data_IF_471417557902
#
_entry.id   IF_471417557902
#
_cell.length_a   1.000
_cell.length_b   1.000
_cell.length_c   1.000
_cell.angle_alpha   90.00
_cell.angle_beta   90.00
_cell.angle_gamma   90.00
#
_symmetry.space_group_name_H-M   'P 1'
#
loop_
_entity.id
_entity.type
_entity.pdbx_description
1 polymer ?
#
# COMPACT_ATOMS: atom_id res chain seq x y z
N UNK A 1 -32.69 10.45 31.71
CA UNK A 1 -33.54 9.27 31.38
C UNK A 1 -34.25 9.66 30.18
N UNK A 2 -34.06 10.00 29.09
CA UNK A 2 -35.39 10.20 27.92
C UNK A 2 -34.91 9.24 27.00
N UNK A 3 -36.18 8.05 26.61
CA UNK A 3 -35.51 7.00 25.72
C UNK A 3 -35.72 7.56 24.22
N UNK A 4 -34.80 7.16 23.42
CA UNK A 4 -35.19 6.70 22.05
C UNK A 4 -36.51 5.72 22.16
N UNK A 5 -37.51 6.04 21.89
CA UNK A 5 -38.54 5.15 21.23
C UNK A 5 -38.36 4.73 19.61
N UNK A 6 -38.28 3.25 19.78
CA UNK A 6 -38.26 2.41 18.15
C UNK A 6 -39.53 2.70 17.82
N UNK A 7 -39.37 3.10 16.69
CA UNK A 7 -40.50 3.26 15.50
C UNK A 7 -40.54 2.09 14.55
N UNK A 8 -41.52 0.95 15.20
CA UNK A 8 -41.19 -0.03 14.03
C UNK A 8 -40.85 -0.17 13.14
N UNK A 9 -40.86 0.25 11.87
CA UNK A 9 -41.05 0.07 10.54
C UNK A 9 -40.16 1.27 10.11
N UNK A 10 -39.05 1.78 11.14
CA UNK A 10 -38.03 2.59 10.01
C UNK A 10 -36.76 1.68 10.67
N UNK A 11 -35.99 1.64 9.54
CA UNK A 11 -34.31 1.81 9.77
C UNK A 11 -33.45 2.72 10.84
N UNK A 12 -33.08 2.23 12.23
CA UNK A 12 -33.04 3.43 13.15
C UNK A 12 -32.18 4.05 12.52
N UNK A 13 -32.30 4.89 12.84
CA UNK A 13 -31.51 6.44 12.46
C UNK A 13 -30.27 6.54 13.45
N UNK A 14 -29.37 6.07 12.54
CA UNK A 14 -27.86 5.85 13.13
C UNK A 14 -26.85 7.26 13.50
N UNK A 15 -27.50 8.26 12.61
CA UNK A 15 -27.50 9.57 12.74
C UNK A 15 -27.75 10.08 13.99
N UNK A 16 -28.86 9.26 14.69
CA UNK A 16 -29.94 10.17 15.69
C UNK A 16 -28.67 10.04 17.46
N UNK A 17 -27.74 9.22 17.05
CA UNK A 17 -27.16 8.90 18.07
C UNK A 17 -26.55 9.59 18.96
N UNK A 18 -26.09 9.83 20.56
CA UNK A 18 -25.83 10.47 21.39
C UNK A 18 -24.06 10.76 20.85
N UNK A 19 -23.76 12.10 20.87
CA UNK A 19 -22.56 12.60 20.19
C UNK A 19 -21.30 11.68 21.43
N UNK A 20 -21.58 11.39 22.59
CA UNK A 20 -20.59 10.36 23.38
C UNK A 20 -20.31 9.03 22.84
N UNK A 21 -21.38 8.42 21.73
CA UNK A 21 -20.72 7.53 20.63
C UNK A 21 -20.05 7.70 19.48
N UNK A 22 -20.06 8.89 18.95
CA UNK A 22 -19.36 9.42 17.40
C UNK A 22 -17.86 8.97 17.63
N UNK A 23 -17.30 9.05 18.44
CA UNK A 23 -15.37 8.43 18.76
C UNK A 23 -15.61 7.20 18.65
N UNK A 24 -15.91 6.55 19.32
CA UNK A 24 -15.89 4.93 19.14
C UNK A 24 -16.43 3.97 18.37
N UNK A 25 -17.48 4.69 17.55
CA UNK A 25 -17.71 4.64 16.29
C UNK A 25 -16.91 4.57 15.16
N UNK A 26 -16.63 5.64 15.22
CA UNK A 26 -15.37 6.00 13.92
C UNK A 26 -14.31 5.07 14.02
N UNK A 27 -13.94 5.12 15.40
CA UNK A 27 -12.83 4.35 15.95
C UNK A 27 -12.45 3.05 15.52
N UNK A 28 -14.21 2.34 15.61
CA UNK A 28 -14.17 0.80 15.07
C UNK A 28 -14.26 0.73 13.62
N UNK A 29 -14.32 1.59 12.79
CA UNK A 29 -14.52 1.84 11.35
C UNK A 29 -13.44 1.63 10.81
N UNK A 30 -12.93 2.78 11.57
CA UNK A 30 -10.89 2.99 11.09
C UNK A 30 -10.19 1.78 11.22
N UNK A 31 -10.56 0.81 12.65
CA UNK A 31 -9.26 -0.31 13.04
C UNK A 31 -9.74 -1.21 11.78
N UNK A 32 -11.15 -1.49 11.24
CA UNK A 32 -11.58 -2.17 10.25
C UNK A 32 -10.84 -2.32 8.91
N UNK A 33 -11.24 -0.55 8.79
CA UNK A 33 -11.13 -0.46 7.04
C UNK A 33 -9.37 -0.48 6.89
N UNK A 34 -8.52 0.37 7.98
CA UNK A 34 -7.07 0.35 7.51
C UNK A 34 -6.44 -1.14 7.53
N UNK A 35 -7.73 -1.93 8.35
CA UNK A 35 -6.63 -3.69 7.56
C UNK A 35 -7.06 -4.27 6.30
N UNK A 36 -8.72 -3.89 6.30
CA UNK A 36 -8.68 -4.13 4.83
C UNK A 36 -8.11 -3.48 3.67
N UNK A 37 -7.91 -2.06 3.86
CA UNK A 37 -7.19 -1.09 3.05
C UNK A 37 -5.80 -1.98 2.57
N UNK A 38 -4.92 -1.93 3.94
CA UNK A 38 -3.81 -2.78 3.46
C UNK A 38 -4.13 -4.29 2.61
N UNK A 39 -4.80 -5.14 3.24
CA UNK A 39 -5.46 -6.00 2.85
C UNK A 39 -5.25 -6.06 1.17
N UNK A 40 -6.45 -4.82 1.28
CA UNK A 40 -6.56 -5.01 -1.17
C UNK A 40 -5.19 -4.45 -1.46
N UNK A 41 -4.64 -3.47 -0.61
CA UNK A 41 -3.68 -2.67 -1.05
C UNK A 41 -2.47 -3.57 -1.52
N UNK A 42 -2.15 -4.95 -0.93
CA UNK A 42 -0.93 -5.95 -1.51
C UNK A 42 -1.05 -6.81 -2.65
N UNK A 43 -2.27 -6.75 -3.55
CA UNK A 43 -2.15 -6.95 -5.01
C UNK A 43 -1.72 -6.08 -5.76
N UNK A 44 -2.20 -4.50 -5.50
CA UNK A 44 -1.06 -3.38 -6.32
C UNK A 44 0.61 -3.52 -5.71
N UNK A 45 0.68 -3.89 -4.63
CA UNK A 45 2.18 -3.48 -3.95
C UNK A 45 3.14 -4.80 -5.00
N UNK A 46 2.31 -5.68 -4.69
CA UNK A 46 3.06 -7.01 -5.72
C UNK A 46 3.15 -7.00 -7.54
N UNK A 47 2.00 -6.37 -7.80
CA UNK A 47 1.99 -5.95 -9.33
C UNK A 47 3.49 -4.96 -9.44
N UNK A 48 3.32 -3.89 -7.84
CA UNK A 48 4.62 -3.04 -8.46
C UNK A 48 6.00 -4.15 -8.54
N UNK A 49 6.02 -5.01 -7.75
CA UNK A 49 7.28 -5.95 -7.23
C UNK A 49 7.78 -6.76 -8.37
N UNK A 50 6.29 -7.24 -9.36
CA UNK A 50 6.40 -8.02 -10.94
C UNK A 50 6.55 -7.01 -11.67
N UNK A 51 5.78 -6.12 -11.78
CA UNK A 51 6.15 -5.24 -12.96
C UNK A 51 8.04 -4.88 -13.41
N UNK A 52 8.59 -4.41 -12.39
CA UNK A 52 9.79 -3.76 -11.74
C UNK A 52 10.58 -5.01 -12.28
N UNK A 53 10.51 -6.18 -11.95
CA UNK A 53 11.04 -7.28 -11.90
C UNK A 53 10.99 -7.99 -13.67
N UNK A 54 9.94 -8.05 -14.05
CA UNK A 54 10.04 -8.16 -15.66
C UNK A 54 10.39 -7.34 -16.27
N UNK A 55 10.11 -5.86 -15.99
CA UNK A 55 10.67 -4.66 -16.84
C UNK A 55 12.02 -4.97 -16.51
N UNK A 56 12.91 -5.36 -15.88
CA UNK A 56 14.69 -5.46 -15.34
C UNK A 56 15.12 -6.59 -16.11
N UNK A 57 13.81 -7.60 -16.46
CA UNK A 57 14.33 -9.09 -17.20
C UNK A 57 14.13 -8.05 -18.98
N UNK A 58 13.38 -8.00 -19.50
CA UNK A 58 13.22 -6.96 -21.02
C UNK A 58 14.08 -6.04 -20.84
N UNK A 59 14.84 -5.38 -19.94
CA UNK A 59 15.75 -4.56 -20.44
C UNK A 59 17.21 -5.13 -20.48
N UNK A 60 17.51 -6.72 -19.61
CA UNK A 60 18.60 -6.82 -19.22
C UNK A 60 19.20 -6.56 -18.43
N UNK A 61 18.39 -6.02 -17.37
CA UNK A 61 19.76 -5.69 -16.17
C UNK A 61 19.42 -6.18 -15.01
N UNK A 62 19.06 -7.51 -14.89
CA UNK A 62 19.01 -8.97 -13.78
C UNK A 62 20.46 -8.48 -13.05
N UNK A 63 21.17 -8.07 -13.87
CA UNK A 63 22.67 -8.15 -12.94
C UNK A 63 23.35 -7.12 -12.63
N UNK A 64 22.58 -6.03 -12.92
CA UNK A 64 22.82 -4.53 -12.30
C UNK A 64 22.64 -4.79 -11.08
N UNK A 65 23.61 -4.14 -10.05
CA UNK A 65 23.61 -4.33 -8.73
C UNK A 65 22.81 -2.82 -8.70
N UNK A 66 22.61 -1.54 -8.73
CA UNK A 66 21.54 -0.89 -8.29
C UNK A 66 20.09 -1.41 -8.82
N UNK A 67 19.75 -2.01 -9.73
CA UNK A 67 18.59 -2.57 -10.02
C UNK A 67 17.92 -3.62 -8.74
N UNK A 68 19.01 -4.09 -8.84
CA UNK A 68 18.72 -5.40 -7.51
C UNK A 68 18.02 -5.08 -6.13
N UNK A 69 19.39 -3.81 -5.86
CA UNK A 69 18.45 -3.44 -4.62
C UNK A 69 17.76 -2.54 -4.75
N UNK A 70 16.98 -1.74 -5.58
CA UNK A 70 15.40 -1.04 -5.55
C UNK A 70 15.00 -2.54 -6.07
N UNK A 71 14.78 -4.16 -6.50
CA UNK A 71 13.95 -4.90 -6.14
C UNK A 71 13.75 -5.51 -4.95
N UNK A 72 15.10 -5.69 -4.63
CA UNK A 72 15.15 -5.96 -3.01
C UNK A 72 14.16 -5.11 -2.07
N UNK A 73 14.71 -3.63 -2.26
CA UNK A 73 13.71 -2.82 -1.37
C UNK A 73 12.05 -2.97 -1.71
N UNK A 74 11.57 -2.87 -2.98
CA UNK A 74 10.44 -3.47 -3.31
C UNK A 74 10.15 -4.57 -2.93
N UNK A 75 10.67 -5.71 -2.68
CA UNK A 75 10.32 -6.78 -1.86
C UNK A 75 10.36 -6.45 -0.84
N UNK A 76 11.45 -6.15 0.17
CA UNK A 76 11.33 -5.73 1.45
C UNK A 76 9.79 -4.98 1.78
N UNK A 77 9.44 -4.06 1.37
CA UNK A 77 8.55 -3.18 1.33
C UNK A 77 7.16 -4.22 1.69
N UNK A 78 6.96 -5.04 0.47
CA UNK A 78 6.01 -5.72 -0.08
C UNK A 78 5.38 -7.31 1.04
N UNK A 79 6.87 -7.44 1.26
CA UNK A 79 6.69 -9.01 2.85
C UNK A 79 5.97 -8.00 4.07
N UNK A 80 6.96 -6.76 4.21
CA UNK A 80 6.56 -6.06 5.61
C UNK A 80 5.47 -6.09 6.18
N UNK A 81 4.34 -5.26 4.63
CA UNK A 81 3.29 -4.80 4.64
C UNK A 81 2.34 -6.32 5.06
N UNK A 82 3.00 -7.19 4.59
CA UNK A 82 2.38 -8.74 4.50
C UNK A 82 2.28 -9.38 6.01
N UNK A 83 3.43 -9.35 6.21
CA UNK A 83 3.84 -9.33 7.99
C UNK A 83 2.57 -9.00 8.52
N UNK A 84 3.00 -7.32 8.41
CA UNK A 84 2.20 -6.50 9.75
C UNK A 84 0.34 -6.96 9.75
N UNK A 85 0.08 -7.22 8.61
CA UNK A 85 -1.23 -7.71 8.15
C UNK A 85 -1.63 -9.13 8.94
N UNK A 86 -0.52 -9.97 8.64
CA UNK A 86 -1.15 -10.86 9.05
C UNK A 86 -0.82 -11.27 10.63
N UNK A 87 0.17 -10.62 11.05
CA UNK A 87 0.13 -10.50 13.16
C UNK A 87 -0.98 -9.62 13.50
N UNK A 88 -1.60 -8.79 12.57
CA UNK A 88 -2.25 -7.70 13.77
C UNK A 88 -3.71 -8.78 13.05
N UNK A 89 -3.83 -9.73 12.22
CA UNK A 89 -5.22 -10.77 12.17
C UNK A 89 -5.31 -11.93 13.28
N UNK A 90 -3.81 -12.06 13.64
CA UNK A 90 -3.35 -13.29 14.43
C UNK A 90 -3.61 -12.63 15.66
N UNK A 91 -2.75 -11.54 16.14
CA UNK A 91 -3.19 -11.04 17.16
C UNK A 91 -4.03 -10.09 17.69
N UNK A 92 -5.61 -10.29 17.34
CA UNK A 92 -6.80 -9.85 16.95
C UNK A 92 -7.20 -9.75 18.34
N UNK A 93 -8.09 -8.69 19.22
CA UNK A 93 -9.02 -8.85 20.34
C UNK A 93 -10.01 -9.35 19.98
N UNK A 94 -10.84 -10.15 21.01
CA UNK A 94 -12.51 -10.72 20.45
C UNK A 94 -12.84 -9.48 21.34
N UNK A 95 -14.23 -9.16 21.12
CA UNK A 95 -14.93 -8.40 21.45
C UNK A 95 -16.45 -9.04 21.75
N UNK A 96 -16.92 -9.23 22.61
CA UNK A 96 -18.73 -9.22 22.90
C UNK A 96 -19.19 -8.97 21.13
N UNK A 97 -20.29 -9.67 21.10
CA UNK A 97 -20.79 -11.23 21.22
C UNK A 97 -19.53 -12.00 20.64
N UNK A 98 -18.24 -12.02 20.02
CA UNK A 98 -17.51 -12.80 19.38
C UNK A 98 -16.78 -11.98 18.14
N UNK A 99 -17.16 -10.44 18.20
CA UNK A 99 -16.02 -9.95 17.12
C UNK A 99 -14.93 -9.78 17.11
N UNK A 100 -13.67 -10.69 16.25
CA UNK A 100 -12.64 -10.10 16.14
C UNK A 100 -12.19 -8.78 15.56
N UNK A 101 -11.41 -8.17 16.37
CA UNK A 101 -11.05 -6.49 16.53
C UNK A 101 -9.64 -6.92 15.59
N UNK A 102 -8.72 -6.12 14.37
CA UNK A 102 -7.33 -6.59 14.15
C UNK A 102 -7.03 -5.78 15.17
N UNK A 103 -5.33 -6.09 15.10
CA UNK A 103 -4.62 -5.45 16.57
C UNK A 103 -4.61 -3.91 16.27
N UNK A 104 -4.69 -2.99 16.85
CA UNK A 104 -4.93 -1.58 15.98
C UNK A 104 -3.51 -1.02 16.31
N UNK A 105 -2.70 -1.21 17.22
CA UNK A 105 -1.23 -0.35 16.93
C UNK A 105 -0.32 -0.99 15.46
N UNK A 106 -0.88 -2.18 15.30
CA UNK A 106 -0.38 -3.03 13.98
C UNK A 106 -0.70 -2.42 12.41
N UNK A 107 -2.21 -2.59 12.39
CA UNK A 107 -3.11 -1.56 11.73
C UNK A 107 -2.71 -0.44 10.85
N UNK A 108 -2.19 0.48 12.23
CA UNK A 108 -1.85 1.64 12.08
C UNK A 108 -0.25 1.61 11.56
N UNK A 109 0.76 1.14 11.86
CA UNK A 109 1.96 0.65 11.91
C UNK A 109 2.40 0.16 10.41
N UNK A 110 0.82 -0.51 9.66
CA UNK A 110 1.20 -1.26 8.27
C UNK A 110 0.73 -0.21 7.25
N UNK A 111 -0.52 0.73 8.31
CA UNK A 111 -0.82 1.89 7.30
C UNK A 111 0.11 2.50 6.74
N UNK A 112 0.75 2.84 8.24
CA UNK A 112 1.94 3.87 7.70
C UNK A 112 2.86 3.71 7.16
N UNK A 113 3.58 2.08 7.55
CA UNK A 113 4.31 2.04 6.76
C UNK A 113 4.09 2.05 4.69
N UNK A 114 2.76 1.11 4.36
CA UNK A 114 2.25 1.72 3.08
C UNK A 114 2.15 3.38 2.62
N UNK A 115 1.84 3.83 3.60
CA UNK A 115 1.21 5.34 2.89
C UNK A 115 3.04 6.33 2.91
N UNK A 116 3.89 6.18 3.41
CA UNK A 116 4.85 6.66 3.21
C UNK A 116 6.23 5.89 2.38
N UNK A 117 6.09 4.64 2.67
CA UNK A 117 7.27 3.75 1.09
C UNK A 117 6.43 4.16 0.04
N UNK A 118 4.94 4.12 -0.59
CA UNK A 118 4.62 4.20 -1.43
C UNK A 118 5.09 5.12 -2.55
N UNK A 119 5.34 6.18 -2.40
CA UNK A 119 5.49 7.22 -3.59
C UNK A 119 7.21 6.71 -3.75
N UNK A 120 8.24 6.22 -2.99
CA UNK A 120 9.34 5.93 -3.29
C UNK A 120 9.22 4.44 -4.17
N UNK A 121 8.27 3.50 -3.74
CA UNK A 121 8.03 2.36 -4.41
C UNK A 121 8.01 2.40 -6.35
N UNK A 122 6.64 3.67 -6.42
CA UNK A 122 6.92 4.03 -7.30
C UNK A 122 8.13 4.28 -8.26
N UNK A 123 8.32 5.96 -7.46
CA UNK A 123 10.05 5.85 -8.19
C UNK A 123 11.06 5.24 -8.43
N UNK A 124 11.03 3.99 -7.83
CA UNK A 124 12.17 2.67 -7.54
C UNK A 124 11.40 1.82 -9.45
N UNK A 125 10.42 2.28 -9.25
CA UNK A 125 9.32 0.85 -10.74
C UNK A 125 9.76 1.92 -11.88
N UNK A 126 9.28 3.48 -12.00
CA UNK A 126 10.11 3.99 -12.59
C UNK A 126 11.45 4.24 -13.25
N UNK A 127 12.36 4.23 -12.41
CA UNK A 127 13.82 3.71 -12.75
C UNK A 127 13.85 3.07 -13.39
N UNK A 128 13.70 1.91 -12.74
CA UNK A 128 13.82 0.24 -13.56
C UNK A 128 12.99 0.26 -15.02
N UNK A 129 12.27 1.31 -15.13
CA UNK A 129 11.47 0.97 -16.59
C UNK A 129 11.93 1.54 -17.42
N UNK A 130 12.59 3.09 -17.12
CA UNK A 130 13.72 4.02 -18.13
C UNK A 130 12.63 4.75 -18.95
N UNK A 131 13.36 6.01 -19.62
CA UNK A 131 12.52 7.00 -20.10
C UNK A 131 11.33 6.53 -21.72
N UNK A 132 11.51 5.01 -22.00
CA UNK A 132 10.56 4.56 -22.76
C UNK A 132 8.68 4.74 -22.48
N UNK A 133 9.04 4.85 -20.95
CA UNK A 133 7.53 5.00 -20.23
C UNK A 133 6.45 6.04 -20.84
N UNK A 134 7.51 7.18 -20.77
CA UNK A 134 6.97 8.20 -20.98
C UNK A 134 6.86 8.97 -22.85
N UNK A 135 7.77 8.38 -23.38
CA UNK A 135 8.12 8.52 -24.85
C UNK A 135 7.65 7.23 -26.07
N UNK A 136 6.83 6.39 -25.32
CA UNK A 136 6.39 4.72 -25.71
C UNK A 136 5.60 5.44 -27.29
N UNK A 137 5.56 4.81 -27.79
CA UNK A 137 4.60 5.25 -29.12
C UNK A 137 3.10 4.63 -28.81
N UNK A 138 2.41 5.02 -29.62
CA UNK A 138 0.90 4.72 -29.16
C UNK A 138 0.44 3.53 -29.86
N UNK A 139 -0.73 3.10 -29.39
CA UNK A 139 -1.86 2.16 -30.24
C UNK A 139 -1.31 1.87 -32.01
N UNK A 140 -1.77 3.21 -32.24
CA UNK A 140 -1.65 3.13 -33.47
C UNK A 140 -0.74 3.42 -34.54
N UNK A 141 0.56 3.39 -33.76
CA UNK A 141 2.03 3.41 -34.56
C UNK A 141 2.23 2.07 -34.30
N UNK A 142 1.61 1.36 -33.63
CA UNK A 142 1.64 -0.28 -33.56
C UNK A 142 1.22 -0.99 -34.84
N UNK A 143 0.08 -0.55 -34.82
CA UNK A 143 -1.15 -0.76 -35.97
C UNK A 143 -0.59 -0.35 -37.40
N UNK A 144 0.07 0.58 -37.12
CA UNK A 144 0.24 1.16 -38.78
C UNK A 144 1.13 0.30 -39.28
N UNK A 145 1.09 -0.44 -40.64
CA UNK A 145 1.91 -0.80 -41.38
C UNK A 145 3.38 -0.03 -42.04
N UNK A 146 3.49 1.28 -41.79
CA UNK A 146 4.46 2.05 -41.95
C UNK A 146 5.58 2.23 -40.88
N UNK A 147 5.00 1.94 -39.91
CA UNK A 147 6.08 2.59 -38.57
C UNK A 147 6.27 1.21 -37.68
N UNK A 148 5.31 0.24 -37.70
CA UNK A 148 5.50 -1.36 -36.69
C UNK A 148 6.51 -1.69 -37.02
N UNK A 149 6.98 -1.94 -38.49
CA UNK A 149 8.17 -2.63 -38.74
C UNK A 149 9.35 -2.01 -38.22
N UNK A 150 9.71 -0.65 -38.24
CA UNK A 150 10.53 0.15 -37.23
C UNK A 150 10.53 -0.30 -36.05
N UNK A 151 9.14 -0.36 -35.17
CA UNK A 151 9.13 -0.45 -33.79
C UNK A 151 9.44 -1.77 -33.40
N UNK A 152 9.24 -3.01 -33.81
CA UNK A 152 9.61 -4.03 -34.04
C UNK A 152 11.21 -4.32 -34.35
N UNK A 153 11.97 -3.78 -35.09
CA UNK A 153 13.28 -2.97 -34.61
C UNK A 153 14.32 -2.97 -33.91
N UNK A 154 13.51 -1.52 -33.66
CA UNK A 154 14.30 -1.11 -32.75
C UNK A 154 14.09 -1.13 -31.04
N UNK A 155 12.91 -1.25 -30.64
CA UNK A 155 12.08 -1.31 -29.37
C UNK A 155 12.43 -2.93 -28.63
N UNK A 156 12.64 -3.41 -29.38
CA UNK A 156 12.69 -4.88 -28.55
C UNK A 156 13.44 -4.67 -27.12
N UNK A 157 13.92 -5.75 -26.64
CA UNK A 157 14.17 -6.04 -25.32
C UNK A 157 15.55 -6.36 -25.00
N UNK A 158 16.26 -7.30 -24.41
CA UNK A 158 17.14 -8.17 -24.18
C UNK A 158 16.82 -9.11 -25.03
N UNK A 159 17.96 -10.22 -25.35
CA UNK A 159 17.63 -11.02 -26.28
C UNK A 159 16.32 -12.21 -26.01
N UNK A 160 15.57 -12.09 -27.24
CA UNK A 160 14.12 -13.14 -27.44
C UNK A 160 13.34 -11.90 -26.98
N UNK A 161 13.77 -11.15 -26.35
CA UNK A 161 12.22 -9.91 -25.69
C UNK A 161 11.33 -9.56 -27.00
N UNK A 162 10.15 -9.60 -27.45
CA UNK A 162 9.48 -8.93 -28.26
C UNK A 162 9.12 -7.58 -28.01
N UNK A 163 9.23 -6.73 -28.82
CA UNK A 163 9.33 -5.15 -28.97
C UNK A 163 7.48 -5.05 -28.20
N UNK A 164 6.72 -5.89 -29.03
CA UNK A 164 4.92 -5.86 -28.81
C UNK A 164 4.81 -5.90 -26.53
N UNK A 165 5.65 -7.04 -26.52
CA UNK A 165 5.89 -7.43 -24.92
C UNK A 165 6.20 -6.35 -23.73
N UNK A 166 7.78 -5.84 -24.46
CA UNK A 166 7.92 -4.87 -23.91
C UNK A 166 7.34 -3.62 -23.97
N UNK A 167 6.48 -3.35 -24.83
CA UNK A 167 5.83 -1.75 -24.81
C UNK A 167 4.51 -2.19 -23.97
N UNK A 168 4.06 -3.70 -23.92
CA UNK A 168 2.71 -3.73 -23.42
C UNK A 168 3.08 -3.67 -21.78
N UNK A 169 3.84 -4.10 -21.58
CA UNK A 169 4.50 -3.68 -19.80
C UNK A 169 4.95 -2.65 -19.53
N UNK A 170 5.56 -2.14 -20.81
CA UNK A 170 5.65 -0.46 -20.59
C UNK A 170 4.19 0.61 -20.13
N UNK A 171 3.39 0.35 -20.59
CA UNK A 171 2.00 1.03 -20.32
C UNK A 171 1.63 0.49 -19.14
N UNK A 172 1.49 -0.91 -18.86
CA UNK A 172 1.11 -1.21 -17.93
C UNK A 172 1.82 -0.48 -16.60
N UNK A 173 3.15 -0.44 -16.51
CA UNK A 173 3.92 0.40 -15.65
C UNK A 173 3.63 1.67 -15.76
N UNK A 174 2.96 2.70 -16.66
CA UNK A 174 2.83 4.17 -17.25
C UNK A 174 1.12 3.90 -16.25
N UNK A 175 0.62 3.24 -16.16
CA UNK A 175 -0.97 3.15 -16.04
C UNK A 175 -0.80 3.22 -14.50
N UNK A 176 0.28 2.80 -14.19
CA UNK A 176 0.58 2.29 -12.33
C UNK A 176 0.92 3.74 -11.92
N UNK A 177 1.86 4.13 -12.39
CA UNK A 177 2.79 5.56 -12.11
C UNK A 177 2.79 6.71 -12.33
N UNK A 178 2.13 6.90 -13.88
CA UNK A 178 2.60 8.05 -14.57
C UNK A 178 1.33 8.80 -15.18
N UNK A 179 -0.07 7.78 -14.93
CA UNK A 179 -1.57 7.89 -16.00
C UNK A 179 -2.16 8.73 -14.33
N UNK A 180 -3.30 9.34 -14.88
CA UNK A 180 -4.63 9.82 -14.28
C UNK A 180 -4.77 8.67 -12.57
N UNK A 181 -4.97 7.21 -13.07
CA UNK A 181 -4.79 6.55 -12.19
C UNK A 181 -3.59 6.27 -11.39
N UNK A 182 -2.32 6.56 -11.76
CA UNK A 182 -1.73 6.02 -11.12
C UNK A 182 -1.15 7.47 -10.02
N UNK A 183 -1.91 8.48 -10.53
CA UNK A 183 -2.07 10.13 -9.62
C UNK A 183 -2.99 9.30 -8.69
N UNK A 184 -3.95 9.14 -8.91
CA UNK A 184 -5.38 8.79 -8.22
C UNK A 184 -5.12 7.89 -6.87
N UNK A 185 -4.17 7.06 -7.21
CA UNK A 185 -3.42 5.72 -6.18
C UNK A 185 -2.59 6.71 -5.65
N UNK A 186 -1.36 7.70 -5.89
CA UNK A 186 -0.68 8.07 -5.08
C UNK A 186 -1.39 8.95 -4.23
N UNK A 187 -2.12 9.93 -4.20
CA UNK A 187 -3.21 10.60 -3.60
C UNK A 187 -4.04 9.78 -2.47
N UNK A 188 -4.38 8.55 -2.61
CA UNK A 188 -5.21 7.70 -1.72
C UNK A 188 -3.92 6.80 -1.09
N UNK A 189 -3.03 7.24 -1.48
CA UNK A 189 -1.94 6.21 -0.76
C UNK A 189 -1.84 7.16 0.39
N UNK A 190 -1.63 8.79 0.22
CA UNK A 190 -1.55 9.24 1.47
C UNK A 190 -3.12 8.98 2.16
N UNK A 191 -3.97 9.67 1.77
CA UNK A 191 -5.35 10.32 2.33
C UNK A 191 -6.55 9.43 2.85
N UNK A 192 -6.29 7.83 1.74
CA UNK A 192 -7.42 6.99 2.46
C UNK A 192 -7.41 6.14 3.55
N UNK A 193 -8.25 5.91 4.15
CA UNK A 193 -8.58 5.55 5.70
C UNK A 193 -7.65 6.62 7.11
N UNK A 194 -7.41 7.89 6.71
CA UNK A 194 -7.01 8.39 7.20
C UNK A 194 -5.58 9.18 6.94
N UNK A 195 -5.47 10.40 7.64
CA UNK A 195 -3.66 11.14 6.87
C UNK A 195 -2.79 10.19 7.19
N UNK A 196 -1.31 10.59 7.01
CA UNK A 196 -0.20 9.82 7.76
C UNK A 196 0.09 10.61 9.48
N UNK A 197 -0.49 11.51 9.51
CA UNK A 197 -0.39 11.73 10.66
C UNK A 197 -1.89 11.51 11.83
N UNK A 198 -2.41 10.99 11.31
CA UNK A 198 -4.03 10.37 11.79
C UNK A 198 -3.59 8.72 12.30
N UNK A 199 -2.95 8.05 11.19
CA UNK A 199 -2.23 6.98 11.67
C UNK A 199 -1.18 7.07 12.06
N UNK A 200 -0.26 7.68 12.51
CA UNK A 200 0.96 8.56 13.53
C UNK A 200 -0.05 8.29 14.97
N UNK A 201 -0.53 9.27 15.19
CA UNK A 201 -1.28 9.17 16.20
C UNK A 201 -1.85 8.43 17.02
N UNK A 202 -2.50 7.66 15.98
CA UNK A 202 -3.48 6.69 16.59
C UNK A 202 -2.33 5.44 17.26
N UNK A 203 -1.13 5.02 15.85
CA UNK A 203 -0.21 4.07 16.54
C UNK A 203 0.42 4.55 17.92
N UNK A 204 0.67 5.69 18.31
CA UNK A 204 1.04 6.25 19.40
C UNK A 204 0.61 6.05 20.78
N UNK A 205 -1.06 6.35 20.24
CA UNK A 205 -1.38 6.01 21.29
C UNK A 205 -1.85 4.25 22.19
N UNK A 206 -1.84 4.05 20.83
CA UNK A 206 -2.13 1.96 21.07
C UNK A 206 -1.06 1.70 21.57
N UNK A 207 0.42 2.14 21.27
CA UNK A 207 1.81 1.60 21.88
C UNK A 207 1.90 1.72 23.91
N UNK A 208 1.60 0.49 24.13
CA UNK A 208 1.94 0.62 25.49
C UNK A 208 3.65 0.72 26.04
N UNK A 209 3.71 1.47 26.26
CA UNK A 209 5.49 2.26 26.74
C UNK A 209 6.08 1.62 27.84
N UNK A 210 5.71 1.69 28.85
CA UNK A 210 5.83 1.29 30.20
C UNK A 210 6.65 0.15 30.07
N UNK A 211 6.56 -1.08 29.34
CA UNK A 211 7.31 -2.93 29.23
C UNK A 211 8.92 -1.83 29.11
N UNK A 212 8.71 -1.00 27.81
CA UNK A 212 10.18 -0.98 27.29
C UNK A 212 10.78 0.46 28.15
N UNK A 213 10.19 1.13 28.87
CA UNK A 213 10.55 2.11 29.94
C UNK A 213 11.40 1.35 30.79
N UNK A 214 10.38 0.28 31.59
CA UNK A 214 10.90 -0.62 32.64
C UNK A 214 11.85 -1.14 31.94
N UNK A 215 12.43 -1.36 30.83
CA UNK A 215 13.70 -2.29 30.63
C UNK A 215 14.69 -1.51 30.22
N UNK A 216 14.59 -0.33 30.09
CA UNK A 216 15.67 0.79 29.91
C UNK A 216 15.54 1.19 31.64
N UNK A 217 14.75 1.70 32.16
CA UNK A 217 15.05 1.68 33.88
C UNK A 217 16.35 0.86 34.61
N UNK A 218 15.77 -0.42 34.17
CA UNK A 218 16.38 -1.77 34.65
C UNK A 218 17.96 -1.65 34.19
N UNK A 219 18.16 -1.45 33.09
CA UNK A 219 19.68 -1.41 32.47
C UNK A 219 20.74 -0.09 32.77
N UNK A 220 20.02 1.18 33.04
CA UNK A 220 19.87 2.26 33.46
C UNK A 220 20.62 2.31 35.26
N UNK A 221 19.77 1.32 35.76
CA UNK A 221 20.06 1.05 36.78
C UNK A 221 18.86 2.03 37.98
N UNK A 222 17.71 2.49 37.54
CA UNK A 222 17.28 3.36 38.02
C UNK A 222 16.41 2.95 38.57
N UNK A 223 15.71 3.34 39.67
CA UNK A 223 14.79 2.70 40.57
C UNK A 223 13.49 3.13 40.30
N UNK A 224 12.56 1.15 40.45
CA UNK A 224 11.36 2.05 40.06
C UNK A 224 10.30 1.04 39.14
N UNK A 225 10.78 0.11 38.68
CA UNK A 225 10.35 -0.83 37.62
C UNK A 225 9.34 -1.49 37.85
#
# INVERSE_FOLDING_TARGET
MSGCSPAPHRRPNVLACPSRYAGPLALTFVEFHRFTAISYKLPLVDLLVGAARLMAEYNGLEKVGHIRDKLIHLIAYAETLRALIRQAALTCRVVPPGIAVPAPLLVNVAKHHFASGYAQAVAWVQEIAGGLLVTGPGQEDWESPETRRYLERYLGGAKGVPAEHRLRLMNLIQDLTASDFGGYQAVLAIHAEGSIEAEKLAALRAYDPRPAVAYAKRLAGIPGA
#
